data_IF_289286759502
#
_entry.id   IF_289286759502
#
_cell.length_a   1.000
_cell.length_b   1.000
_cell.length_c   1.000
_cell.angle_alpha   90.00
_cell.angle_beta   90.00
_cell.angle_gamma   90.00
#
_symmetry.space_group_name_H-M   'P 1'
#
loop_
_entity.id
_entity.type
_entity.pdbx_description
1 polymer ?
#
# COMPACT_ATOMS: atom_id res chain seq x y z
N UNK A 1 39.53 -32.44 -30.02
CA UNK A 1 38.33 -32.52 -29.74
C UNK A 1 37.12 -31.51 -29.45
N UNK A 2 36.65 -30.96 -29.43
CA UNK A 2 35.51 -30.34 -28.92
C UNK A 2 35.55 -28.80 -29.81
N UNK A 3 34.70 -29.20 -30.99
CA UNK A 3 33.99 -27.66 -31.36
C UNK A 3 32.83 -27.86 -32.39
N UNK A 4 32.29 -29.31 -32.45
CA UNK A 4 31.18 -29.59 -33.19
C UNK A 4 29.89 -29.86 -32.24
N UNK A 5 30.17 -30.01 -30.85
CA UNK A 5 28.52 -30.44 -30.07
C UNK A 5 27.54 -29.14 -29.74
N UNK A 6 28.16 -27.75 -29.94
CA UNK A 6 27.19 -26.38 -29.65
C UNK A 6 26.29 -26.48 -30.76
N UNK A 7 26.71 -26.20 -31.95
CA UNK A 7 26.26 -26.73 -33.56
C UNK A 7 24.71 -27.26 -33.17
N UNK A 8 24.88 -28.55 -32.83
CA UNK A 8 23.53 -29.34 -33.04
C UNK A 8 22.68 -29.37 -31.72
N UNK A 9 22.93 -28.43 -30.37
CA UNK A 9 22.24 -27.92 -29.50
C UNK A 9 21.64 -27.10 -29.94
N UNK A 10 21.83 -26.09 -30.40
CA UNK A 10 21.47 -24.55 -31.11
C UNK A 10 20.70 -24.99 -32.27
N UNK A 11 20.78 -26.58 -32.62
CA UNK A 11 19.58 -26.77 -33.99
C UNK A 11 18.40 -27.30 -33.12
N UNK A 12 18.87 -28.24 -32.42
CA UNK A 12 17.84 -28.51 -31.66
C UNK A 12 17.03 -27.78 -30.46
N UNK A 13 17.80 -27.31 -29.87
CA UNK A 13 16.83 -26.11 -29.36
C UNK A 13 15.71 -25.27 -30.09
N UNK A 14 16.50 -24.89 -31.74
CA UNK A 14 15.25 -23.73 -32.41
C UNK A 14 14.54 -24.52 -33.27
N UNK A 15 14.49 -26.32 -33.38
CA UNK A 15 13.31 -26.88 -33.74
C UNK A 15 12.75 -27.26 -32.56
N UNK A 16 12.87 -27.82 -31.83
CA UNK A 16 11.76 -27.61 -30.67
C UNK A 16 11.12 -26.73 -30.36
N UNK A 17 11.26 -25.25 -29.81
CA UNK A 17 10.72 -23.89 -29.51
C UNK A 17 9.86 -23.63 -31.58
N UNK A 18 10.25 -23.97 -32.96
CA UNK A 18 9.50 -24.12 -33.89
C UNK A 18 8.41 -24.99 -33.52
N UNK A 19 8.41 -26.20 -33.42
CA UNK A 19 7.54 -27.21 -33.18
C UNK A 19 6.70 -27.09 -32.01
N UNK A 20 6.89 -26.51 -30.92
CA UNK A 20 6.32 -26.45 -29.80
C UNK A 20 5.03 -25.10 -29.60
N UNK A 21 5.40 -23.86 -30.59
CA UNK A 21 4.86 -22.83 -31.24
C UNK A 21 3.49 -23.14 -31.87
N UNK A 22 3.91 -23.99 -33.03
CA UNK A 22 3.21 -24.93 -34.07
C UNK A 22 1.80 -25.17 -33.58
N UNK A 23 1.90 -26.29 -32.33
CA UNK A 23 1.13 -26.86 -31.12
C UNK A 23 0.64 -25.89 -30.70
N UNK A 24 0.92 -24.92 -30.10
CA UNK A 24 0.36 -24.03 -29.09
C UNK A 24 -0.66 -23.04 -30.14
N UNK A 25 -0.62 -22.95 -31.26
CA UNK A 25 -1.61 -22.29 -32.20
C UNK A 25 -2.36 -23.10 -32.50
N UNK A 26 -2.37 -24.62 -32.68
CA UNK A 26 -3.45 -25.26 -33.30
C UNK A 26 -4.43 -25.96 -31.97
N UNK A 27 -4.24 -25.43 -30.97
CA UNK A 27 -4.82 -25.89 -29.82
C UNK A 27 -5.58 -24.56 -29.12
N UNK A 28 -5.19 -23.10 -30.11
CA UNK A 28 -5.94 -22.04 -29.04
C UNK A 28 -7.29 -21.90 -29.79
N UNK A 29 -7.78 -22.59 -31.10
CA UNK A 29 -8.73 -22.32 -31.98
C UNK A 29 -10.22 -23.24 -31.71
N UNK A 30 -9.65 -24.16 -30.22
CA UNK A 30 -11.05 -25.53 -30.06
C UNK A 30 -11.71 -24.95 -28.76
N UNK A 31 -11.57 -23.62 -28.80
CA UNK A 31 -12.39 -23.01 -27.42
C UNK A 31 -14.15 -23.47 -28.63
N UNK A 32 -14.95 -24.08 -28.43
CA UNK A 32 -16.43 -23.11 -29.06
C UNK A 32 -16.12 -21.83 -28.13
N UNK A 33 -16.81 -20.90 -29.29
CA UNK A 33 -17.34 -19.72 -28.41
C UNK A 33 -18.88 -19.88 -28.41
N UNK A 34 -19.37 -20.60 -27.25
CA UNK A 34 -20.59 -21.25 -26.74
C UNK A 34 -20.72 -18.97 -26.96
N UNK A 35 -21.74 -18.62 -27.82
CA UNK A 35 -22.63 -17.60 -28.00
C UNK A 35 -23.57 -17.76 -27.07
N UNK A 36 -23.47 -17.57 -25.40
CA UNK A 36 -24.66 -17.29 -24.59
C UNK A 36 -25.19 -15.83 -25.03
N UNK A 37 -26.43 -16.14 -25.84
CA UNK A 37 -27.04 -15.31 -25.72
C UNK A 37 -27.72 -14.56 -24.66
N UNK A 38 -27.80 -13.42 -24.19
CA UNK A 38 -27.97 -13.16 -22.78
C UNK A 38 -29.31 -12.60 -22.70
N UNK A 39 -29.89 -13.73 -22.67
CA UNK A 39 -31.25 -14.01 -22.28
C UNK A 39 -31.80 -13.57 -20.98
N UNK A 40 -31.07 -13.06 -20.41
CA UNK A 40 -31.32 -11.68 -19.59
C UNK A 40 -32.24 -10.26 -20.09
N UNK A 41 -33.26 -10.41 -19.92
CA UNK A 41 -33.86 -8.65 -19.85
C UNK A 41 -33.06 -8.19 -18.58
N UNK A 42 -32.44 -7.03 -19.00
CA UNK A 42 -32.07 -6.26 -18.07
C UNK A 42 -32.87 -5.92 -16.87
N UNK A 43 -32.68 -6.89 -15.99
CA UNK A 43 -33.10 -6.64 -14.67
C UNK A 43 -33.29 -5.26 -13.90
N UNK A 44 -34.26 -4.69 -14.42
CA UNK A 44 -34.07 -2.88 -14.30
C UNK A 44 -34.31 -3.00 -12.35
N UNK A 45 -34.05 -4.18 -11.68
CA UNK A 45 -34.15 -3.85 -10.33
C UNK A 45 -33.10 -4.13 -9.41
N UNK A 46 -31.70 -4.00 -10.84
CA UNK A 46 -30.68 -4.01 -10.01
C UNK A 46 -30.31 -2.82 -9.21
N UNK A 47 -29.53 -2.70 -8.07
CA UNK A 47 -29.42 -1.09 -7.24
C UNK A 47 -27.97 -1.63 -6.84
N UNK A 48 -27.60 -0.48 -6.98
CA UNK A 48 -26.15 -0.34 -6.40
C UNK A 48 -25.90 0.94 -5.78
N UNK A 49 -24.73 1.07 -5.35
CA UNK A 49 -24.22 1.89 -4.11
C UNK A 49 -23.04 2.67 -5.33
N UNK A 50 -23.26 4.46 -5.52
CA UNK A 50 -21.81 5.12 -6.08
C UNK A 50 -21.26 4.82 -5.56
N UNK A 51 -20.22 5.44 -5.93
CA UNK A 51 -18.37 5.61 -5.46
C UNK A 51 -18.67 6.41 -3.92
N UNK A 52 -18.22 6.38 -2.81
CA UNK A 52 -17.93 6.94 -1.55
C UNK A 52 -17.14 8.47 -1.91
N UNK A 53 -18.30 9.13 -1.33
CA UNK A 53 -17.56 10.77 -1.46
C UNK A 53 -16.99 11.39 -0.19
N UNK A 54 -15.82 12.12 -0.20
CA UNK A 54 -16.06 12.70 0.92
C UNK A 54 -16.85 13.77 0.99
N UNK A 55 -17.67 13.79 2.74
CA UNK A 55 -18.52 15.04 2.96
C UNK A 55 -17.98 16.01 4.17
N UNK A 56 -17.21 15.09 4.83
CA UNK A 56 -16.71 15.86 5.75
C UNK A 56 -14.67 15.70 5.95
N UNK A 57 -14.42 16.77 5.32
CA UNK A 57 -12.75 16.56 5.85
C UNK A 57 -12.54 16.19 7.12
N UNK A 58 -10.64 15.80 7.40
CA UNK A 58 -10.40 15.73 8.33
C UNK A 58 -10.28 17.09 9.28
N UNK A 59 -10.97 17.22 10.57
CA UNK A 59 -10.51 18.26 11.32
C UNK A 59 -9.17 18.56 12.39
N UNK A 60 -8.35 17.29 12.04
CA UNK A 60 -7.23 17.54 12.97
C UNK A 60 -5.93 16.87 11.83
N UNK A 61 -4.89 17.22 12.20
CA UNK A 61 -3.45 17.08 11.57
C UNK A 61 -2.89 16.08 11.87
N UNK A 62 -3.12 15.22 12.86
CA UNK A 62 -2.38 14.17 14.15
C UNK A 62 -3.24 13.75 14.91
N UNK A 63 -2.70 12.47 15.71
CA UNK A 63 -2.86 11.94 16.76
C UNK A 63 -4.30 11.08 16.67
N UNK A 64 -4.86 10.96 15.54
CA UNK A 64 -5.95 10.14 15.20
C UNK A 64 -7.28 11.19 16.11
N UNK A 65 -7.19 12.66 16.50
CA UNK A 65 -7.56 13.00 16.85
C UNK A 65 -9.12 14.00 16.27
N UNK A 66 -9.03 13.69 14.98
CA UNK A 66 -10.34 14.20 14.05
C UNK A 66 -10.67 12.67 13.43
N UNK A 67 -11.96 13.02 13.09
CA UNK A 67 -12.55 12.50 11.96
C UNK A 67 -12.82 12.69 10.31
N UNK A 68 -13.15 11.65 9.37
CA UNK A 68 -13.87 12.08 8.07
C UNK A 68 -14.69 11.45 7.76
N UNK A 69 -15.81 11.80 6.94
CA UNK A 69 -17.05 11.17 6.98
C UNK A 69 -17.49 11.19 5.13
N UNK A 70 -17.42 10.21 5.18
CA UNK A 70 -18.22 9.79 3.48
C UNK A 70 -19.30 9.40 3.30
N UNK A 71 -20.64 9.53 2.15
CA UNK A 71 -21.37 9.35 1.97
C UNK A 71 -21.45 9.10 0.50
N UNK A 72 -22.33 7.75 0.13
CA UNK A 72 -22.75 7.49 -0.77
C UNK A 72 -24.12 7.47 -1.26
N UNK A 73 -24.25 7.07 -2.58
CA UNK A 73 -25.86 7.26 -2.66
C UNK A 73 -26.43 5.95 -3.12
N UNK A 74 -27.55 5.79 -3.11
CA UNK A 74 -28.15 4.17 -4.04
C UNK A 74 -28.81 4.81 -5.30
N UNK A 75 -27.97 4.70 -5.95
CA UNK A 75 -28.77 3.88 -7.46
C UNK A 75 -29.29 2.88 -8.03
N UNK A 76 -30.68 3.26 -8.82
CA UNK A 76 -31.89 2.15 -8.61
C UNK A 76 -33.02 2.43 -8.12
N UNK A 77 -34.29 1.16 -8.39
CA UNK A 77 -35.13 2.01 -8.28
C UNK A 77 -35.56 0.79 -6.79
N UNK A 78 -34.47 -0.18 -6.26
CA UNK A 78 -34.70 -0.86 -5.01
C UNK A 78 -33.78 -0.26 -3.85
N UNK A 79 -33.85 -0.47 -2.65
CA UNK A 79 -33.08 -0.01 -1.66
C UNK A 79 -31.96 -0.54 -1.96
N UNK A 80 -30.76 0.00 -1.51
CA UNK A 80 -29.25 -0.61 -1.14
C UNK A 80 -29.13 -0.98 0.04
N UNK A 81 -28.18 -2.34 -0.05
CA UNK A 81 -28.56 -2.78 1.44
C UNK A 81 -27.05 -2.16 2.38
N UNK A 82 -27.03 -1.86 3.37
CA UNK A 82 -25.80 -1.29 4.00
C UNK A 82 -25.61 0.32 4.11
N UNK A 83 -24.91 0.62 4.53
CA UNK A 83 -24.68 2.18 5.42
C UNK A 83 -24.44 2.87 4.07
N UNK A 84 -25.30 4.33 4.32
CA UNK A 84 -24.96 5.11 3.43
C UNK A 84 -23.77 6.10 3.79
N UNK A 85 -24.03 6.05 4.93
CA UNK A 85 -22.58 7.05 5.82
C UNK A 85 -21.43 6.69 6.48
N UNK A 86 -20.01 6.28 6.05
CA UNK A 86 -19.52 5.72 7.13
C UNK A 86 -18.56 6.74 7.50
N UNK A 87 -18.08 6.48 8.64
CA UNK A 87 -17.10 8.11 9.65
C UNK A 87 -15.72 7.41 10.11
N UNK A 88 -14.61 7.72 9.55
CA UNK A 88 -13.44 7.26 9.70
C UNK A 88 -12.59 8.15 10.82
N UNK A 89 -11.70 7.51 11.77
CA UNK A 89 -10.36 8.49 11.89
C UNK A 89 -9.60 9.01 11.06
N UNK A 90 -8.79 9.70 11.05
CA UNK A 90 -7.86 10.74 10.42
C UNK A 90 -6.36 10.84 10.82
N UNK A 91 -5.51 10.99 10.16
CA UNK A 91 -3.87 12.20 10.29
C UNK A 91 -3.91 10.83 11.85
N UNK A 92 -4.00 10.03 11.14
CA UNK A 92 -3.01 8.84 12.46
C UNK A 92 -1.72 8.98 13.07
N UNK A 93 -0.94 9.52 12.14
CA UNK A 93 0.67 9.57 12.73
C UNK A 93 0.15 10.43 14.05
N UNK A 94 1.33 10.14 14.84
CA UNK A 94 1.54 11.36 16.01
C UNK A 94 1.56 12.50 16.00
N UNK A 95 1.44 13.23 17.03
CA UNK A 95 1.86 14.72 17.29
C UNK A 95 2.80 14.40 17.89
N UNK A 96 3.56 15.92 17.42
CA UNK A 96 4.73 16.28 18.65
C UNK A 96 3.95 17.10 19.79
N UNK A 97 5.49 17.47 20.16
CA UNK A 97 5.31 18.19 21.44
C UNK A 97 4.53 19.50 21.38
N UNK A 98 3.92 20.35 22.04
CA UNK A 98 3.08 20.26 23.25
C UNK A 98 1.68 18.93 23.47
N UNK A 99 1.50 18.39 22.11
CA UNK A 99 0.22 17.83 21.90
C UNK A 99 0.20 16.49 22.18
N UNK A 100 -0.38 15.59 22.92
CA UNK A 100 -0.44 14.25 23.06
C UNK A 100 -0.06 13.37 22.08
N UNK A 101 0.94 12.62 22.11
CA UNK A 101 1.16 12.09 20.91
C UNK A 101 -0.45 11.27 19.91
N UNK A 102 -1.27 10.89 20.77
CA UNK A 102 -2.54 10.39 20.50
C UNK A 102 -3.92 10.83 21.28
N UNK A 103 -4.54 10.96 20.91
CA UNK A 103 -6.02 11.33 21.65
C UNK A 103 -6.71 10.34 21.86
N UNK A 104 -7.16 10.34 23.03
CA UNK A 104 -8.01 9.28 23.78
C UNK A 104 -9.31 9.02 22.49
N UNK A 105 -9.85 7.04 22.41
CA UNK A 105 -9.26 6.60 22.96
C UNK A 105 -8.06 5.34 22.27
N UNK A 106 -7.41 6.47 20.90
CA UNK A 106 -6.35 5.67 20.71
C UNK A 106 -4.41 5.67 21.89
N UNK A 107 -4.05 4.85 21.17
CA UNK A 107 -2.57 4.56 21.83
C UNK A 107 -1.61 4.31 21.14
N UNK A 108 0.10 5.01 20.82
CA UNK A 108 0.75 4.77 20.51
C UNK A 108 0.81 3.54 19.78
N UNK A 109 1.18 3.15 18.31
CA UNK A 109 1.25 1.57 18.45
C UNK A 109 1.84 1.88 16.87
N UNK A 110 3.04 0.54 16.55
CA UNK A 110 4.33 0.42 16.13
C UNK A 110 3.35 -0.43 14.63
N UNK A 111 3.49 0.81 13.73
CA UNK A 111 2.71 -0.03 12.09
C UNK A 111 3.56 0.45 11.22
N UNK A 112 3.83 -1.26 10.71
CA UNK A 112 4.92 -1.36 9.63
C UNK A 112 6.40 -0.19 10.00
N UNK A 113 7.13 -0.23 11.23
CA UNK A 113 7.78 0.31 11.26
C UNK A 113 7.94 2.14 11.73
N UNK A 114 6.80 2.40 11.79
CA UNK A 114 6.07 3.57 11.95
C UNK A 114 5.37 4.39 13.30
N UNK A 115 5.64 5.37 13.80
CA UNK A 115 4.61 5.48 15.15
C UNK A 115 3.18 5.89 14.39
N UNK A 116 2.12 5.19 15.00
CA UNK A 116 0.72 5.59 14.41
C UNK A 116 -0.19 5.41 15.79
N UNK A 117 -1.14 5.98 15.69
CA UNK A 117 -2.42 6.03 17.13
C UNK A 117 -3.53 4.93 16.49
N UNK A 118 -3.78 4.00 17.51
CA UNK A 118 -4.50 2.89 16.68
C UNK A 118 -5.11 2.12 18.25
N UNK A 119 -6.15 1.14 18.22
CA UNK A 119 -6.33 0.22 17.33
C UNK A 119 -7.04 1.60 15.74
N UNK A 120 -6.68 0.98 14.57
CA UNK A 120 -7.57 2.01 13.93
C UNK A 120 -8.32 0.27 12.59
N UNK A 121 -8.96 1.14 11.89
CA UNK A 121 -9.68 0.14 10.56
C UNK A 121 -8.99 0.05 9.88
N UNK A 122 -8.51 -1.19 9.12
CA UNK A 122 -7.88 -1.73 7.88
C UNK A 122 -7.78 -0.63 7.21
N UNK A 123 -8.92 0.11 6.18
CA UNK A 123 -8.72 0.85 5.57
C UNK A 123 -7.93 2.34 5.83
N UNK A 124 -7.87 2.21 7.16
CA UNK A 124 -7.59 3.77 7.37
C UNK A 124 -5.94 3.72 7.59
N UNK A 125 -5.64 1.83 8.28
CA UNK A 125 -4.36 1.77 8.54
C UNK A 125 -3.58 1.26 6.63
N UNK A 126 -4.23 0.74 6.16
CA UNK A 126 -3.72 0.76 4.59
C UNK A 126 -3.31 2.07 3.87
N UNK A 127 -4.39 3.20 4.05
CA UNK A 127 -3.94 4.01 3.73
C UNK A 127 -3.17 4.81 4.41
N UNK A 128 -2.84 4.85 5.57
CA UNK A 128 -1.30 5.19 6.11
C UNK A 128 0.10 4.33 5.50
N UNK A 129 -0.11 3.02 5.77
CA UNK A 129 1.30 2.53 4.96
C UNK A 129 0.98 2.71 3.65
N UNK A 130 0.40 3.22 2.61
CA UNK A 130 0.62 3.48 1.52
C UNK A 130 1.14 5.16 1.55
N UNK A 131 0.92 5.90 2.60
CA UNK A 131 1.54 7.16 2.25
C UNK A 131 3.27 7.13 2.67
N UNK A 132 3.40 5.67 3.57
CA UNK A 132 4.69 5.68 4.21
C UNK A 132 5.58 5.42 3.09
N UNK A 133 5.04 4.49 2.42
CA UNK A 133 6.25 4.17 0.70
C UNK A 133 6.22 5.47 0.48
N UNK A 134 5.89 6.53 -0.24
CA UNK A 134 6.15 7.94 -0.73
C UNK A 134 7.13 8.98 0.17
N UNK A 135 7.13 8.71 1.37
CA UNK A 135 7.91 9.11 2.26
C UNK A 135 9.33 8.93 1.88
N UNK A 136 10.64 9.67 1.66
CA UNK A 136 11.52 9.25 1.65
C UNK A 136 12.39 9.18 3.18
N UNK A 137 12.50 7.94 3.54
CA UNK A 137 12.53 7.27 5.07
C UNK A 137 13.78 8.54 5.80
N UNK A 138 12.88 9.32 6.51
CA UNK A 138 14.13 9.60 7.49
C UNK A 138 14.58 8.67 8.73
N UNK A 139 15.14 7.41 7.87
CA UNK A 139 16.18 6.83 8.93
C UNK A 139 16.17 7.68 9.86
N UNK A 140 15.55 7.53 10.89
CA UNK A 140 16.84 8.50 12.29
C UNK A 140 17.81 7.39 12.49
N UNK A 141 18.69 7.79 12.03
CA UNK A 141 20.40 7.46 12.27
C UNK A 141 20.19 6.65 13.64
N UNK A 142 20.16 5.82 13.87
CA UNK A 142 20.23 5.13 15.33
C UNK A 142 21.07 5.33 16.09
N UNK A 143 21.08 5.74 17.52
CA UNK A 143 21.86 5.89 18.31
C UNK A 143 22.54 5.01 18.10
N UNK A 144 23.17 4.51 17.26
CA UNK A 144 24.65 3.33 17.46
C UNK A 144 25.97 4.03 17.16
N UNK A 145 26.18 5.30 18.53
CA UNK A 145 27.47 5.68 18.85
C UNK A 145 27.01 5.92 20.40
N UNK A 146 27.18 5.14 21.47
CA UNK A 146 27.98 6.03 22.21
C UNK A 146 29.08 6.26 22.11
N UNK A 147 29.62 7.56 22.49
CA UNK A 147 30.72 8.07 22.47
C UNK A 147 32.15 6.79 23.45
N UNK A 148 32.52 6.33 22.84
CA UNK A 148 33.04 5.80 23.46
C UNK A 148 34.07 6.44 23.83
N UNK A 149 35.00 6.60 25.24
CA UNK A 149 35.31 7.37 26.23
C UNK A 149 36.76 7.65 25.88
N UNK A 150 36.73 8.00 24.42
CA UNK A 150 38.38 7.75 23.68
C UNK A 150 38.86 9.20 23.09
N UNK A 151 37.58 9.89 23.15
CA UNK A 151 37.75 11.54 22.48
C UNK A 151 38.55 12.55 24.14
N UNK A 152 38.36 12.02 25.19
CA UNK A 152 39.11 13.20 26.16
C UNK A 152 40.58 13.42 25.90
N UNK A 153 41.49 12.90 25.18
CA UNK A 153 42.49 12.62 25.43
C UNK A 153 43.10 13.82 24.03
N UNK A 154 42.40 14.33 23.31
CA UNK A 154 43.34 15.26 22.09
C UNK A 154 42.92 17.02 22.56
N UNK A 155 42.35 16.94 23.68
CA UNK A 155 42.20 18.86 24.16
C UNK A 155 43.45 18.94 25.63
N UNK A 156 44.20 18.13 25.28
CA UNK A 156 45.57 18.86 26.48
C UNK A 156 46.92 19.46 25.79
N UNK A 157 47.22 19.80 24.28
CA UNK A 157 48.40 20.15 24.07
C UNK A 157 47.75 21.45 22.80
N UNK A 158 47.14 22.44 23.16
CA UNK A 158 47.40 23.68 22.69
C UNK A 158 47.33 24.99 23.77
N UNK A 159 47.75 25.15 24.50
CA UNK A 159 47.69 26.42 25.06
C UNK A 159 49.55 26.99 25.41
N UNK A 160 50.15 27.28 24.51
CA UNK A 160 51.45 28.33 24.54
C UNK A 160 51.69 28.72 23.35
N UNK A 161 51.54 29.82 23.40
CA UNK A 161 51.95 30.91 22.16
C UNK A 161 50.62 31.13 21.26
N UNK A 162 50.68 32.73 21.61
CA UNK A 162 50.53 34.06 21.21
C UNK A 162 49.91 35.23 22.01
#
# INVERSE_FOLDING_TARGET
MHRRSAAFLVIFIKFYVSCFDLRFLLEKTRQPVAIEIPTSVPDYTESYWSEWKEVLSCNAECGSCGSQVFRRTCIGALPCRGNSRKEERCNIQVCDYPKPACCPPYKLMLIEGEFACGPQEENVVSAFVAQLQTKPQQRMKAPSELPSEEESMLFAHNSTSN
#
